data_IF_983676050081
#
_entry.id   IF_983676050081
#
_cell.length_a   1.000
_cell.length_b   1.000
_cell.length_c   1.000
_cell.angle_alpha   90.00
_cell.angle_beta   90.00
_cell.angle_gamma   90.00
#
_symmetry.space_group_name_H-M   'P 1'
#
loop_
_entity.id
_entity.type
_entity.pdbx_description
1 polymer ?
#
# COMPACT_ATOMS: atom_id res chain seq x y z
N UNK A 1 6.13 -27.67 18.08
CA UNK A 1 6.17 -25.96 18.04
C UNK A 1 6.52 -25.43 16.96
N UNK A 2 5.70 -24.40 16.89
CA UNK A 2 6.38 -23.34 15.97
C UNK A 2 7.55 -22.60 16.18
N UNK A 3 8.20 -22.74 14.79
CA UNK A 3 9.81 -22.19 15.42
C UNK A 3 9.43 -20.36 15.45
N UNK A 4 10.41 -19.85 15.77
CA UNK A 4 10.13 -18.24 15.92
C UNK A 4 9.94 -17.75 14.72
N UNK A 5 10.69 -18.07 13.44
CA UNK A 5 10.51 -17.72 12.02
C UNK A 5 8.89 -17.81 11.83
N UNK A 6 8.07 -18.75 12.07
CA UNK A 6 6.96 -18.97 11.87
C UNK A 6 5.85 -17.81 12.29
N UNK A 7 6.44 -17.68 13.78
CA UNK A 7 5.80 -16.46 15.06
C UNK A 7 5.76 -15.45 14.57
N UNK A 8 6.97 -14.97 13.61
CA UNK A 8 7.11 -13.81 13.08
C UNK A 8 6.46 -13.63 11.82
N UNK A 9 6.65 -14.42 10.59
CA UNK A 9 5.52 -14.79 9.82
C UNK A 9 4.26 -14.87 9.73
N UNK A 10 3.91 -15.44 10.75
CA UNK A 10 2.21 -15.11 11.05
C UNK A 10 2.39 -13.40 11.77
N UNK A 11 2.84 -13.14 12.70
CA UNK A 11 2.85 -11.51 13.02
C UNK A 11 3.06 -10.47 12.01
N UNK A 12 3.88 -10.94 10.87
CA UNK A 12 3.37 -9.92 9.42
C UNK A 12 2.50 -9.95 8.49
N UNK A 13 1.67 -10.79 8.85
CA UNK A 13 0.38 -11.76 8.20
C UNK A 13 -0.12 -10.64 8.80
N UNK A 14 -0.42 -10.63 10.10
CA UNK A 14 -1.63 -10.41 10.97
C UNK A 14 -1.73 -8.78 10.71
N UNK A 15 -0.22 -7.81 10.84
CA UNK A 15 -0.07 -6.56 10.65
C UNK A 15 -0.77 -6.16 9.38
N UNK A 16 -0.57 -6.89 8.32
CA UNK A 16 -1.03 -6.25 7.02
C UNK A 16 -2.63 -6.58 6.89
N UNK A 17 -3.22 -7.60 7.76
CA UNK A 17 -4.40 -7.69 7.78
C UNK A 17 -5.45 -6.28 8.58
N UNK A 18 -4.41 -6.30 9.63
CA UNK A 18 -5.23 -4.71 9.99
C UNK A 18 -5.03 -3.91 10.03
N UNK A 19 -3.80 -3.65 9.06
CA UNK A 19 -3.46 -2.50 8.29
C UNK A 19 -4.52 -2.54 7.06
N UNK A 20 -5.01 -3.29 6.39
CA UNK A 20 -5.82 -3.41 4.94
C UNK A 20 -6.84 -3.27 5.49
N UNK A 21 -7.43 -3.38 6.67
CA UNK A 21 -8.85 -3.11 7.15
C UNK A 21 -8.97 -1.67 7.56
N UNK A 22 -7.65 -0.89 7.82
CA UNK A 22 -7.78 0.12 8.38
C UNK A 22 -7.86 1.54 6.73
N UNK A 23 -7.38 0.88 5.78
CA UNK A 23 -7.04 1.03 4.70
C UNK A 23 -8.24 1.36 4.09
N UNK A 24 -9.34 0.07 4.07
CA UNK A 24 -10.52 0.33 3.61
C UNK A 24 -11.71 1.05 4.41
N UNK A 25 -11.83 0.84 5.71
CA UNK A 25 -12.36 2.00 6.56
C UNK A 25 -12.49 3.63 5.73
N UNK A 26 -11.10 3.77 5.83
CA UNK A 26 -10.05 5.28 5.00
C UNK A 26 -10.43 5.27 3.81
N UNK A 27 -11.07 4.17 3.02
CA UNK A 27 -11.32 4.52 1.61
C UNK A 27 -9.90 5.44 0.80
N UNK A 28 -8.86 4.62 1.31
CA UNK A 28 -7.74 4.93 0.71
C UNK A 28 -7.71 4.30 -0.20
N UNK A 29 -8.72 3.09 -0.94
CA UNK A 29 -8.23 2.65 -2.34
C UNK A 29 -6.71 1.89 -2.33
N UNK A 30 -6.02 1.65 -1.55
CA UNK A 30 -4.95 0.71 -1.87
C UNK A 30 -5.98 -0.29 -1.71
N UNK A 31 -5.10 -1.62 -2.60
CA UNK A 31 -5.16 -2.82 -2.64
C UNK A 31 -4.01 -3.32 -1.56
N UNK A 32 -4.19 -4.89 -1.31
CA UNK A 32 -3.32 -5.43 0.07
C UNK A 32 -1.47 -5.34 -0.82
N UNK A 33 -1.68 -5.84 -2.10
CA UNK A 33 -0.32 -5.39 -2.58
C UNK A 33 0.37 -4.10 -2.48
N UNK A 34 -0.03 -3.50 -2.91
CA UNK A 34 0.10 -1.49 -2.79
C UNK A 34 0.61 -1.11 -1.49
N UNK A 35 -0.30 -2.06 -0.50
CA UNK A 35 -0.60 -1.51 0.96
C UNK A 35 0.94 -1.82 1.29
N UNK A 36 1.35 -3.37 1.15
CA UNK A 36 2.56 -3.88 1.37
C UNK A 36 3.88 -3.08 1.18
N UNK A 37 3.52 -2.98 -0.51
CA UNK A 37 4.85 -2.22 -0.79
C UNK A 37 4.84 -0.88 -0.26
N UNK A 38 3.88 -0.15 0.26
CA UNK A 38 4.12 1.30 1.21
C UNK A 38 4.70 0.53 2.53
N UNK A 39 4.18 -0.14 3.10
CA UNK A 39 5.13 -0.56 4.06
C UNK A 39 6.44 -0.51 4.22
N UNK A 40 6.68 -1.58 3.15
CA UNK A 40 7.70 -1.84 2.68
C UNK A 40 8.66 -0.47 2.90
N UNK A 41 8.08 0.32 1.88
CA UNK A 41 8.99 1.58 1.50
C UNK A 41 9.31 2.71 2.41
N UNK A 42 8.30 2.41 3.21
CA UNK A 42 8.22 3.78 4.81
C UNK A 42 9.15 2.61 5.68
N UNK A 43 9.01 1.56 5.60
CA UNK A 43 10.51 0.31 6.53
C UNK A 43 11.97 1.21 5.96
N UNK A 44 11.95 1.34 4.83
CA UNK A 44 13.41 1.63 3.98
C UNK A 44 13.47 3.13 3.98
N UNK A 45 12.25 4.04 5.33
CA UNK A 45 12.70 5.40 5.52
C UNK A 45 11.97 6.52 4.40
N UNK A 46 11.37 5.91 3.44
CA UNK A 46 10.40 6.21 2.70
C UNK A 46 9.67 7.72 3.57
N UNK A 47 9.48 8.72 3.54
CA UNK A 47 8.88 9.59 4.31
C UNK A 47 7.31 9.45 3.48
N UNK A 48 6.21 9.00 4.40
CA UNK A 48 4.56 8.86 4.20
C UNK A 48 4.06 9.69 3.44
N UNK A 49 4.54 10.88 3.65
CA UNK A 49 3.31 11.82 3.35
C UNK A 49 4.06 12.17 1.92
N UNK A 50 5.39 12.10 1.63
CA UNK A 50 5.98 12.11 0.70
C UNK A 50 4.94 11.33 -0.77
N UNK A 51 5.41 10.22 -0.06
CA UNK A 51 4.54 9.01 -0.93
C UNK A 51 3.28 8.93 -1.47
N UNK A 52 2.65 9.34 -0.12
CA UNK A 52 1.00 9.69 -0.46
C UNK A 52 0.90 10.18 -1.94
N UNK A 53 1.86 11.62 -1.66
CA UNK A 53 1.35 12.57 -2.71
C UNK A 53 1.97 12.29 -4.04
N UNK A 54 2.88 11.41 -4.52
CA UNK A 54 3.63 10.74 -5.25
C UNK A 54 2.34 9.37 -5.79
N UNK A 55 1.34 8.71 -5.05
CA UNK A 55 0.47 7.82 -4.97
C UNK A 55 -0.72 8.76 -5.90
N UNK A 56 -1.05 9.56 -4.96
CA UNK A 56 -2.32 10.67 -5.92
C UNK A 56 -1.92 11.02 -7.18
N UNK A 57 -0.55 11.50 -7.61
CA UNK A 57 -0.10 12.34 -8.44
C UNK A 57 -0.53 11.07 -9.60
N UNK A 58 0.93 9.58 -10.07
CA UNK A 58 0.10 8.53 -10.50
C UNK A 58 -1.22 8.18 -10.68
N UNK A 59 -2.07 8.02 -9.61
CA UNK A 59 -3.17 8.03 -10.11
C UNK A 59 -4.51 8.72 -11.00
N UNK A 60 -3.62 9.98 -11.17
CA UNK A 60 -4.69 11.46 -11.39
C UNK A 60 -4.17 11.10 -12.83
N UNK A 61 -2.41 10.98 -12.77
CA UNK A 61 -2.03 11.03 -14.70
C UNK A 61 -2.25 9.44 -14.82
N UNK A 62 -2.55 8.37 -14.34
CA UNK A 62 -3.11 7.07 -15.12
C UNK A 62 -4.72 7.06 -15.64
N UNK A 63 -5.57 8.19 -14.61
CA UNK A 63 -6.99 8.83 -15.60
C UNK A 63 -7.21 8.99 -16.48
N UNK A 64 -6.13 10.02 -16.25
CA UNK A 64 -5.99 11.21 -17.64
C UNK A 64 -5.78 10.59 -18.84
N UNK A 65 -4.72 9.88 -18.47
CA UNK A 65 -4.57 8.74 -20.01
C UNK A 65 -5.50 7.91 -20.54
N UNK A 66 -6.21 7.50 -19.91
CA UNK A 66 -7.51 6.69 -20.21
C UNK A 66 -8.51 7.50 -20.81
N UNK A 67 -7.67 8.93 -20.83
CA UNK A 67 -9.40 9.69 -21.09
C UNK A 67 -9.28 10.71 -22.24
N UNK A 68 -7.74 10.39 -23.15
CA UNK A 68 -7.35 10.66 -24.16
C UNK A 68 -8.09 9.71 -25.70
N UNK A 69 -9.22 10.16 -26.16
CA UNK A 69 -9.78 9.53 -27.29
C UNK A 69 -8.55 9.72 -28.48
N UNK A 70 -8.12 8.96 -29.32
CA UNK A 70 -7.82 9.11 -30.74
C UNK A 70 -7.75 10.06 -31.27
N UNK A 71 -6.20 10.95 -31.52
CA UNK A 71 -6.05 11.35 -32.77
C UNK A 71 -6.43 11.25 -33.87
#
# INVERSE_FOLDING_TARGET
>A
MPSQQDEKRQAAREVIDILYEISTLLNTHLDRTELSLCVSLIENGVNPEALSTVIKELRREASAATTAPDA
#
